data_IF_121277679730
#
_entry.id   IF_121277679730
#
_cell.length_a   1.000
_cell.length_b   1.000
_cell.length_c   1.000
_cell.angle_alpha   90.00
_cell.angle_beta   90.00
_cell.angle_gamma   90.00
#
_symmetry.space_group_name_H-M   'P 1'
#
loop_
_entity.id
_entity.type
_entity.pdbx_description
1 polymer ?
#
# COMPACT_ATOMS: atom_id res chain seq x y z
N UNK A 1 15.16 8.89 -21.24
CA UNK A 1 16.11 8.66 -20.53
C UNK A 1 15.59 8.25 -18.81
N UNK A 2 16.04 6.86 -18.98
CA UNK A 2 15.31 6.08 -17.13
C UNK A 2 17.01 7.11 -16.52
N UNK A 3 16.45 7.55 -15.70
CA UNK A 3 17.22 7.70 -14.96
C UNK A 3 17.17 7.25 -13.18
N UNK A 4 18.25 6.32 -12.65
CA UNK A 4 17.55 5.28 -11.51
C UNK A 4 18.54 6.85 -10.09
N UNK A 5 19.03 7.66 -10.44
CA UNK A 5 19.46 8.48 -9.72
C UNK A 5 18.61 9.35 -8.87
N UNK A 6 18.66 9.32 -7.17
CA UNK A 6 17.62 9.86 -6.20
C UNK A 6 18.00 10.86 -6.17
N UNK A 7 17.02 12.11 -6.30
CA UNK A 7 17.42 13.94 -5.99
C UNK A 7 18.03 13.78 -4.30
N UNK A 8 18.70 15.11 -4.27
CA UNK A 8 19.68 15.33 -3.11
C UNK A 8 18.24 15.07 -1.92
N UNK A 9 17.17 15.91 -2.54
CA UNK A 9 16.04 15.80 -0.98
C UNK A 9 15.35 14.22 -1.08
N UNK A 10 15.28 13.75 -2.19
CA UNK A 10 15.12 12.09 -1.80
C UNK A 10 16.67 11.66 -1.11
N UNK A 11 17.30 11.45 -0.93
CA UNK A 11 18.35 11.10 -0.03
C UNK A 11 18.51 11.51 1.11
N UNK A 12 17.95 12.86 1.09
CA UNK A 12 17.98 13.20 2.86
C UNK A 12 16.77 12.77 3.54
N UNK A 13 15.35 12.46 2.47
CA UNK A 13 13.85 11.87 2.90
C UNK A 13 14.33 10.49 3.51
N UNK A 14 15.18 9.86 2.93
CA UNK A 14 15.52 8.73 2.75
C UNK A 14 16.45 8.24 3.85
N UNK A 15 17.25 9.07 4.20
CA UNK A 15 18.36 8.87 5.32
C UNK A 15 17.26 9.30 6.78
N UNK A 16 16.37 10.40 7.04
CA UNK A 16 15.68 10.62 7.56
C UNK A 16 14.73 9.32 8.24
N UNK A 17 13.76 8.80 7.34
CA UNK A 17 13.87 7.58 7.35
C UNK A 17 13.99 6.35 7.89
N UNK A 18 15.40 5.97 6.98
CA UNK A 18 16.35 5.07 8.11
C UNK A 18 16.51 5.43 9.30
N UNK A 19 16.62 5.94 9.81
CA UNK A 19 17.21 6.34 11.04
C UNK A 19 15.79 6.47 12.56
N UNK A 20 14.73 7.28 11.85
CA UNK A 20 13.54 6.84 12.22
C UNK A 20 13.36 5.10 12.34
N UNK A 21 13.48 4.56 11.18
CA UNK A 21 13.31 3.01 10.76
C UNK A 21 14.15 2.03 12.23
N UNK A 22 14.84 2.03 11.87
CA UNK A 22 16.58 1.56 12.65
C UNK A 22 16.29 2.18 14.06
N UNK A 23 15.93 3.19 14.98
CA UNK A 23 16.12 3.98 15.96
C UNK A 23 15.00 3.83 16.68
N UNK A 24 13.79 3.90 16.06
CA UNK A 24 12.46 4.25 16.60
C UNK A 24 11.88 3.45 16.33
N UNK A 25 11.46 2.36 14.98
CA UNK A 25 10.49 1.82 14.73
C UNK A 25 10.42 0.70 15.22
N UNK A 26 12.03 0.02 14.77
CA UNK A 26 11.95 -1.47 14.98
C UNK A 26 11.98 -1.47 16.21
N UNK A 27 12.86 -1.06 17.41
CA UNK A 27 12.42 -1.44 19.27
C UNK A 27 10.67 -1.62 19.29
N UNK A 28 10.22 -1.02 18.93
CA UNK A 28 8.84 -0.71 19.21
C UNK A 28 7.90 -1.58 18.28
N UNK A 29 8.49 -1.87 17.47
CA UNK A 29 7.42 -2.91 16.23
C UNK A 29 7.62 -4.32 17.17
N UNK A 30 9.02 -4.57 17.05
CA UNK A 30 9.00 -6.11 18.01
C UNK A 30 8.33 -6.44 19.19
N UNK A 31 8.19 -5.38 19.79
CA UNK A 31 7.19 -5.42 21.54
C UNK A 31 6.04 -5.54 20.88
N UNK A 32 5.25 -4.60 20.42
CA UNK A 32 4.29 -4.26 19.62
C UNK A 32 3.59 -5.49 19.16
N UNK A 33 4.41 -6.24 18.27
CA UNK A 33 3.74 -8.03 17.40
C UNK A 33 3.73 -8.64 18.53
N UNK A 34 4.23 -9.13 19.84
CA UNK A 34 3.91 -9.84 20.98
C UNK A 34 2.36 -9.57 21.92
N UNK A 35 2.41 -8.22 21.51
CA UNK A 35 0.96 -7.69 22.37
C UNK A 35 -0.01 -8.85 21.85
N UNK A 36 -1.06 -9.75 22.39
CA UNK A 36 -2.19 -10.47 21.88
C UNK A 36 -3.00 -9.74 21.73
N UNK A 37 -3.83 -8.37 22.44
CA UNK A 37 -4.86 -7.69 21.77
C UNK A 37 -4.89 -7.10 20.62
N UNK A 38 -5.16 -7.02 19.12
CA UNK A 38 -4.70 -6.41 18.55
C UNK A 38 -5.46 -4.94 18.25
N UNK A 39 -6.00 -4.33 19.19
CA UNK A 39 -6.90 -3.59 19.38
C UNK A 39 -5.48 -2.37 20.16
N UNK A 40 -4.36 -3.52 21.01
CA UNK A 40 -3.38 -2.67 22.06
C UNK A 40 -1.96 -2.24 21.29
N UNK A 41 -1.94 -3.27 19.96
CA UNK A 41 -0.38 -3.20 19.21
C UNK A 41 0.13 -2.17 18.66
N UNK A 42 -1.01 -0.92 18.66
CA UNK A 42 -0.76 0.14 18.16
C UNK A 42 0.24 0.77 18.50
N UNK A 43 1.58 1.82 18.29
CA UNK A 43 2.39 2.61 19.00
C UNK A 43 2.08 3.91 18.33
N UNK A 44 1.57 5.14 19.21
CA UNK A 44 0.81 6.29 18.72
C UNK A 44 2.14 7.48 18.86
N UNK A 45 3.01 6.84 19.33
CA UNK A 45 4.14 7.76 19.49
C UNK A 45 4.93 7.78 18.16
N UNK A 46 5.22 6.68 17.38
CA UNK A 46 6.06 6.37 16.32
C UNK A 46 4.64 7.66 15.12
N UNK A 47 3.64 7.50 15.38
CA UNK A 47 2.54 8.80 14.53
C UNK A 47 3.54 9.99 14.54
N UNK A 48 3.44 10.13 15.96
CA UNK A 48 3.45 11.74 16.76
C UNK A 48 5.23 11.97 15.74
N UNK A 49 6.22 11.20 16.04
CA UNK A 49 7.18 11.36 15.77
C UNK A 49 7.53 11.35 14.39
N UNK A 50 7.11 10.42 13.26
CA UNK A 50 6.75 10.45 12.10
C UNK A 50 6.08 12.06 11.51
N UNK A 51 5.30 12.41 12.43
CA UNK A 51 4.65 14.01 12.09
C UNK A 51 5.75 15.16 11.92
N UNK A 52 6.62 15.19 13.34
CA UNK A 52 7.77 16.00 13.63
C UNK A 52 8.53 15.65 12.95
N UNK A 53 8.74 14.88 11.86
CA UNK A 53 10.03 14.11 11.03
C UNK A 53 9.23 14.61 10.10
N UNK A 54 8.24 15.07 9.79
CA UNK A 54 7.33 15.65 8.31
C UNK A 54 6.87 14.33 7.18
N UNK A 55 7.13 12.81 7.92
CA UNK A 55 7.31 11.86 6.87
C UNK A 55 5.62 11.46 7.22
N UNK A 56 4.75 11.89 8.17
CA UNK A 56 3.12 11.35 8.08
C UNK A 56 2.56 12.16 6.88
N UNK A 57 3.12 13.45 6.65
CA UNK A 57 2.50 14.35 5.88
C UNK A 57 2.85 14.75 4.51
N UNK A 58 3.78 13.31 4.13
CA UNK A 58 4.77 13.48 3.24
C UNK A 58 3.90 13.83 1.82
N UNK A 59 2.80 13.24 1.40
CA UNK A 59 1.95 13.55 0.28
C UNK A 59 1.34 14.51 -0.27
N UNK A 60 1.13 15.92 1.13
CA UNK A 60 0.21 16.63 1.12
C UNK A 60 1.39 17.67 0.34
N UNK A 61 0.41 18.35 -0.79
CA UNK A 61 1.38 19.75 -1.01
C UNK A 61 1.66 20.95 -0.19
N UNK A 62 2.55 21.50 -0.94
CA UNK A 62 3.11 22.22 0.17
C UNK A 62 2.72 23.19 1.01
N UNK A 63 1.54 23.79 -0.35
CA UNK A 63 0.88 24.90 0.00
C UNK A 63 -0.29 25.06 1.41
N UNK A 64 -0.31 23.51 1.77
CA UNK A 64 -1.10 23.06 2.51
C UNK A 64 -0.27 22.17 4.09
N UNK A 65 1.16 22.80 4.01
CA UNK A 65 1.93 22.15 5.00
C UNK A 65 2.64 20.90 4.84
N UNK A 66 2.53 20.39 3.57
CA UNK A 66 3.54 18.91 3.79
C UNK A 66 4.80 18.91 2.56
N UNK A 67 4.92 17.90 2.38
CA UNK A 67 6.30 17.99 1.55
C UNK A 67 5.83 17.89 -0.12
N UNK A 68 4.85 17.61 -0.57
CA UNK A 68 4.28 17.30 -1.95
C UNK A 68 5.10 16.24 -2.53
N UNK A 69 5.28 15.35 -2.01
CA UNK A 69 6.09 14.04 -2.47
C UNK A 69 5.37 13.34 -3.77
N UNK A 70 6.25 13.03 -4.45
CA UNK A 70 6.25 11.86 -5.94
C UNK A 70 6.00 10.78 -5.26
N UNK A 71 5.22 9.64 -6.61
CA UNK A 71 5.35 8.53 -6.17
C UNK A 71 6.81 7.98 -5.80
N UNK A 72 7.52 8.17 -6.56
CA UNK A 72 9.12 7.85 -6.16
C UNK A 72 9.43 7.83 -4.79
N UNK A 73 9.52 9.19 -4.51
CA UNK A 73 9.63 9.63 -3.02
C UNK A 73 9.06 8.96 -1.91
N UNK A 74 7.58 8.64 -2.12
CA UNK A 74 6.75 7.92 -1.66
C UNK A 74 7.34 6.41 -1.33
N UNK A 75 7.63 6.17 -2.67
CA UNK A 75 8.29 4.59 -2.77
C UNK A 75 9.60 4.66 -1.92
N UNK A 76 10.34 5.23 -1.90
CA UNK A 76 11.76 5.49 -1.36
C UNK A 76 11.42 5.55 0.00
N UNK A 77 10.63 6.27 0.50
CA UNK A 77 10.77 6.52 1.97
C UNK A 77 9.49 5.22 2.56
N UNK A 78 8.62 4.91 1.72
CA UNK A 78 7.66 3.62 2.50
C UNK A 78 8.59 2.41 2.52
N UNK A 79 9.71 2.02 1.20
CA UNK A 79 10.39 0.74 1.61
C UNK A 79 11.45 1.08 2.82
N UNK A 80 11.46 2.58 2.61
CA UNK A 80 12.60 2.40 4.02
C UNK A 80 12.32 2.31 5.76
N UNK A 81 10.56 3.19 5.71
CA UNK A 81 9.98 2.91 6.93
C UNK A 81 10.15 0.83 7.02
N UNK A 82 9.26 0.57 5.72
CA UNK A 82 8.82 -0.92 6.06
C UNK A 82 10.13 -1.91 6.23
N UNK A 83 11.48 -1.25 5.94
CA UNK A 83 12.60 -1.70 6.46
C UNK A 83 12.61 -1.74 8.42
N UNK A 84 12.01 -1.37 9.47
CA UNK A 84 11.74 -0.91 10.40
C UNK A 84 10.84 -1.81 10.58
N UNK A 85 9.41 -1.45 10.47
CA UNK A 85 8.52 -2.91 10.36
C UNK A 85 7.30 -2.28 9.38
N UNK A 86 6.55 -3.70 8.84
CA UNK A 86 5.56 -3.50 7.83
C UNK A 86 4.35 -2.91 8.35
N UNK A 87 4.05 -3.00 9.12
CA UNK A 87 3.07 -2.49 9.73
C UNK A 87 2.27 -0.70 9.69
N UNK A 88 3.88 -0.76 10.46
CA UNK A 88 3.87 0.88 10.62
C UNK A 88 4.04 1.65 8.97
N UNK A 89 4.52 1.14 8.01
CA UNK A 89 4.82 1.48 6.86
C UNK A 89 3.28 1.75 6.21
N UNK A 90 2.80 0.55 6.08
CA UNK A 90 1.07 0.52 5.92
C UNK A 90 0.26 1.49 6.65
N UNK A 91 0.49 2.08 7.55
CA UNK A 91 -0.08 2.65 8.26
C UNK A 91 0.19 4.32 7.53
N UNK A 92 1.32 4.52 7.38
CA UNK A 92 1.18 5.99 6.15
C UNK A 92 1.77 5.63 5.24
N UNK A 93 1.55 4.67 4.41
CA UNK A 93 1.10 4.19 2.71
C UNK A 93 -0.31 4.57 2.90
N UNK A 94 -1.22 4.33 3.73
CA UNK A 94 -2.43 4.12 3.72
C UNK A 94 -3.08 5.89 3.82
N UNK A 95 -2.14 6.29 5.02
CA UNK A 95 -2.46 7.76 4.78
C UNK A 95 -2.08 8.58 3.69
N UNK A 96 -0.57 8.44 3.23
CA UNK A 96 -0.54 9.19 1.66
C UNK A 96 -1.34 8.80 0.76
N UNK A 97 -1.60 7.52 0.82
CA UNK A 97 -2.28 7.67 -0.49
C UNK A 97 -4.02 7.89 -0.59
N UNK A 98 -4.37 8.35 0.27
CA UNK A 98 -5.85 9.34 0.80
C UNK A 98 -5.56 10.48 0.93
N UNK A 99 -4.53 10.73 1.33
CA UNK A 99 -4.10 12.78 1.59
C UNK A 99 -3.88 12.78 -0.47
N UNK A 100 -3.09 12.04 -0.92
CA UNK A 100 -2.58 12.17 -2.38
C UNK A 100 -4.67 11.95 -3.36
N UNK A 101 -5.49 11.38 -2.69
CA UNK A 101 -6.57 11.16 -3.46
C UNK A 101 -7.38 12.33 -3.17
N UNK A 102 -7.77 13.25 -2.12
CA UNK A 102 -8.05 14.48 -1.47
C UNK A 102 -7.42 15.47 -2.18
N UNK A 103 -6.24 15.65 -2.58
CA UNK A 103 -4.99 16.57 -2.89
C UNK A 103 -5.65 16.81 -4.38
N UNK A 104 -5.95 15.84 -5.32
CA UNK A 104 -6.31 15.32 -6.77
C UNK A 104 -8.07 15.42 -7.18
N UNK A 105 -8.54 14.60 -6.28
CA UNK A 105 -10.01 14.23 -6.69
C UNK A 105 -10.53 15.29 -5.68
N UNK A 106 -10.57 15.70 -5.46
CA UNK A 106 -11.41 17.02 -4.53
C UNK A 106 -11.15 18.45 -5.27
N UNK A 107 -12.41 19.07 -5.16
CA UNK A 107 -12.48 20.90 -5.75
C UNK A 107 -11.60 21.65 -4.35
N UNK A 108 -11.34 22.68 -4.66
CA UNK A 108 -10.75 23.80 -3.83
C UNK A 108 -11.36 24.09 -2.36
N UNK A 109 -12.47 24.14 -2.82
CA UNK A 109 -13.40 24.15 -1.09
C UNK A 109 -13.03 23.08 -0.02
N UNK A 110 -13.40 22.06 -0.79
CA UNK A 110 -12.64 20.19 0.29
C UNK A 110 -11.24 20.48 0.42
N UNK A 111 -10.82 20.49 -0.36
CA UNK A 111 -9.18 20.94 -0.06
C UNK A 111 -9.05 21.55 1.28
N UNK A 112 -9.29 22.81 1.01
CA UNK A 112 -8.86 23.96 1.98
C UNK A 112 -9.91 23.65 3.78
N UNK A 113 -10.73 22.66 3.26
CA UNK A 113 -11.72 21.85 4.66
C UNK A 113 -11.06 20.63 5.15
N UNK A 114 -10.24 19.95 4.68
CA UNK A 114 -9.78 18.76 4.68
C UNK A 114 -8.66 18.34 4.87
N UNK A 115 -7.80 19.20 4.19
CA UNK A 115 -6.20 18.70 4.59
C UNK A 115 -5.61 19.40 5.39
N UNK A 116 -6.08 20.86 6.29
CA UNK A 116 -5.75 21.41 6.93
C UNK A 116 -6.14 20.39 8.35
N UNK A 117 -7.11 20.05 8.14
CA UNK A 117 -7.37 19.13 9.37
C UNK A 117 -6.61 18.19 9.84
N UNK A 118 -6.29 17.13 8.51
CA UNK A 118 -5.51 16.50 8.95
C UNK A 118 -3.78 16.84 9.34
N UNK A 119 -2.78 17.63 8.94
CA UNK A 119 -1.85 18.15 9.27
C UNK A 119 -2.01 19.06 10.28
N UNK A 120 -2.96 19.54 10.83
CA UNK A 120 -2.70 19.97 12.55
C UNK A 120 -2.79 19.36 12.75
N UNK A 121 -3.27 17.80 13.03
CA UNK A 121 -3.39 16.95 13.95
C UNK A 121 -2.04 15.99 14.04
N UNK A 122 -1.46 15.82 14.56
CA UNK A 122 0.06 15.33 14.88
C UNK A 122 -0.52 13.47 14.77
N UNK A 123 -1.43 12.79 14.79
CA UNK A 123 -2.24 11.85 15.33
C UNK A 123 -2.86 11.59 13.71
N UNK A 124 -3.32 12.42 13.25
CA UNK A 124 -4.49 11.95 11.89
C UNK A 124 -3.95 10.70 11.16
N UNK A 125 -4.39 9.65 11.35
CA UNK A 125 -4.30 9.05 10.32
C UNK A 125 -5.55 8.79 9.29
N UNK A 126 -5.25 7.94 7.85
CA UNK A 126 -6.68 7.92 7.17
C UNK A 126 -6.95 6.86 6.88
N UNK A 127 -8.24 6.37 6.38
CA UNK A 127 -8.28 5.14 5.98
C UNK A 127 -8.85 5.08 4.53
N UNK A 128 -8.90 4.07 3.62
CA UNK A 128 -9.68 3.72 2.48
C UNK A 128 -11.01 2.65 3.05
N UNK A 129 -11.89 2.71 2.67
CA UNK A 129 -13.20 2.09 3.01
C UNK A 129 -13.70 1.51 1.93
N UNK A 130 -12.85 0.32 1.13
CA UNK A 130 -13.43 -0.14 0.01
C UNK A 130 -14.14 -1.37 0.22
N UNK A 131 -13.38 -2.44 0.47
CA UNK A 131 -13.91 -4.05 0.93
C UNK A 131 -14.89 -4.20 1.75
N UNK A 132 -15.77 -5.11 1.60
CA UNK A 132 -16.73 -5.66 2.26
C UNK A 132 -16.66 -7.16 2.42
N UNK A 133 -17.39 -7.73 3.50
CA UNK A 133 -17.91 -9.12 3.80
C UNK A 133 -17.57 -9.94 2.29
N UNK A 134 -18.50 -9.70 1.50
CA UNK A 134 -19.05 -10.39 0.19
C UNK A 134 -17.77 -9.24 -0.93
N UNK A 135 -16.81 -8.62 -1.08
CA UNK A 135 -16.26 -8.07 -2.01
C UNK A 135 -15.19 -7.52 -1.52
N UNK A 136 -13.82 -7.93 -2.10
CA UNK A 136 -12.51 -7.64 -1.89
C UNK A 136 -12.14 -6.93 -3.54
N UNK A 137 -11.23 -8.10 -3.98
CA UNK A 137 -10.62 -7.49 -5.20
C UNK A 137 -11.62 -7.43 -6.60
N UNK A 138 -12.61 -8.21 -6.63
CA UNK A 138 -13.82 -8.21 -7.64
C UNK A 138 -14.34 -6.84 -8.18
N UNK A 139 -13.84 -5.62 -6.68
CA UNK A 139 -13.88 -4.20 -7.43
C UNK A 139 -12.75 -3.88 -8.56
N UNK A 140 -11.58 -4.36 -8.59
CA UNK A 140 -10.51 -4.60 -9.43
C UNK A 140 -10.81 -4.96 -11.00
N UNK A 141 -11.58 -6.48 -10.99
CA UNK A 141 -11.68 -7.10 -11.57
C UNK A 141 -13.20 -6.26 -12.91
N UNK A 142 -12.55 -6.60 -14.04
CA UNK A 142 -13.94 -6.31 -15.02
C UNK A 142 -15.53 -7.16 -15.00
N UNK A 143 -15.58 -7.60 -13.83
CA UNK A 143 -16.60 -8.36 -13.94
C UNK A 143 -17.78 -7.63 -13.39
N UNK A 144 -18.08 -7.01 -14.20
CA UNK A 144 -19.54 -5.49 -13.60
C UNK A 144 -20.83 -6.18 -14.16
N UNK A 145 -21.08 -6.52 -13.17
CA UNK A 145 -22.46 -7.53 -13.29
C UNK A 145 -23.18 -6.40 -11.75
N UNK A 146 -24.19 -6.39 -11.69
CA UNK A 146 -25.15 -5.90 -10.80
C UNK A 146 -25.12 -6.54 -9.29
N UNK A 147 -25.21 -7.63 -9.33
CA UNK A 147 -24.64 -8.72 -8.29
C UNK A 147 -23.31 -8.65 -8.05
N UNK A 148 -22.10 -7.95 -8.30
CA UNK A 148 -20.77 -7.70 -7.95
C UNK A 148 -20.32 -6.60 -7.41
N UNK A 149 -19.08 -6.72 -6.65
CA UNK A 149 -18.47 -5.74 -6.27
C UNK A 149 -19.63 -5.26 -4.91
N UNK A 150 -19.36 -3.97 -4.82
CA UNK A 150 -19.68 -3.24 -3.37
C UNK A 150 -21.25 -3.33 -2.85
N UNK A 151 -21.55 -3.76 -1.75
CA UNK A 151 -22.89 -3.58 -1.80
C UNK A 151 -23.44 -2.82 -0.74
N UNK A 152 -22.72 -1.67 0.31
CA UNK A 152 -23.26 -0.94 0.65
C UNK A 152 -23.44 -0.14 0.49
N UNK A 153 -24.80 0.83 0.60
CA UNK A 153 -25.36 1.86 -0.36
C UNK A 153 -25.20 3.04 0.22
N UNK A 154 -25.18 3.83 -0.41
CA UNK A 154 -25.69 5.14 -0.40
C UNK A 154 -27.01 5.97 -1.45
N UNK A 155 -27.95 6.72 -0.09
CA UNK A 155 -29.52 7.07 -1.07
C UNK A 155 -29.14 8.69 -0.38
N UNK A 156 -29.35 9.15 -1.77
CA UNK A 156 -29.77 10.57 -1.46
C UNK A 156 -30.86 11.00 -0.69
N UNK A 157 -31.13 12.25 0.07
CA UNK A 157 -32.01 12.80 0.82
C UNK A 157 -32.15 14.40 0.66
N UNK A 158 -32.72 15.04 0.03
CA UNK A 158 -32.44 16.27 -0.17
C UNK A 158 -30.65 16.56 -0.24
N UNK A 159 -30.49 17.44 0.18
CA UNK A 159 -28.67 17.82 0.43
C UNK A 159 -27.16 17.21 0.91
N UNK A 160 -28.14 15.72 1.59
CA UNK A 160 -27.24 14.52 2.07
C UNK A 160 -27.68 13.30 1.66
N UNK A 161 -26.43 12.39 2.03
CA UNK A 161 -26.43 11.43 1.66
C UNK A 161 -26.45 10.15 2.85
N UNK A 162 -27.45 9.26 2.86
CA UNK A 162 -27.35 8.63 3.77
C UNK A 162 -26.64 7.23 3.43
N UNK A 163 -25.73 6.56 4.75
CA UNK A 163 -24.87 5.08 3.89
C UNK A 163 -25.35 4.96 4.96
N UNK A 164 -25.69 3.36 4.57
CA UNK A 164 -25.56 2.00 5.10
C UNK A 164 -25.32 0.48 4.51
N UNK A 165 -24.48 -0.09 5.76
CA UNK A 165 -23.63 -0.94 5.18
C UNK A 165 -22.12 -1.62 6.01
N UNK A 166 -21.56 -1.83 5.55
CA UNK A 166 -20.10 -2.82 6.83
C UNK A 166 -18.88 -2.95 5.43
N UNK A 167 -18.09 -2.21 6.18
CA UNK A 167 -16.86 -2.59 5.57
C UNK A 167 -16.22 -3.23 6.17
N UNK A 168 -15.03 -4.46 5.33
CA UNK A 168 -13.72 -5.30 6.18
C UNK A 168 -12.53 -5.04 6.04
N UNK A 169 -11.73 -5.50 7.43
CA UNK A 169 -10.36 -5.53 6.72
C UNK A 169 -9.73 -4.32 6.24
N UNK A 170 -10.14 -3.05 6.96
CA UNK A 170 -10.08 -2.17 5.99
C UNK A 170 -8.55 -1.37 7.28
N UNK A 171 -7.63 -1.22 6.60
CA UNK A 171 -6.22 -0.34 7.10
C UNK A 171 -6.77 1.09 7.98
N UNK A 172 -5.97 0.59 9.00
CA UNK A 172 -6.17 2.01 9.96
C UNK A 172 -7.78 2.11 10.34
N UNK A 173 -8.84 1.14 10.18
CA UNK A 173 -9.44 0.98 10.26
C UNK A 173 -10.18 1.20 11.87
N UNK A 174 -9.51 1.29 12.54
CA UNK A 174 -9.64 0.99 14.19
C UNK A 174 -8.66 2.48 14.61
N UNK A 175 -7.88 2.89 13.37
CA UNK A 175 -7.12 4.34 14.56
C UNK A 175 -7.22 5.72 13.34
N UNK A 176 -7.94 5.68 12.41
CA UNK A 176 -8.12 6.68 11.19
C UNK A 176 -9.14 7.47 11.69
N UNK A 177 -9.01 8.66 11.79
CA UNK A 177 -9.67 9.98 12.09
C UNK A 177 -10.27 10.62 10.60
N UNK A 178 -10.24 10.13 10.07
CA UNK A 178 -10.47 10.39 8.32
C UNK A 178 -10.81 9.40 7.61
N UNK A 179 -12.01 9.17 7.20
CA UNK A 179 -12.43 8.05 6.62
C UNK A 179 -12.87 8.45 4.74
N UNK A 180 -12.13 7.82 3.87
CA UNK A 180 -13.16 7.63 2.51
C UNK A 180 -13.62 6.34 2.35
N UNK A 181 -14.87 6.56 2.00
CA UNK A 181 -15.74 5.41 1.95
C UNK A 181 -16.34 5.47 0.23
N UNK A 182 -16.10 3.86 -0.03
CA UNK A 182 -16.92 3.99 -1.64
C UNK A 182 -18.59 3.63 -1.07
N UNK A 183 -19.36 3.73 -1.73
CA UNK A 183 -20.77 2.99 -1.80
C UNK A 183 -21.73 3.06 -2.58
N UNK A 184 -22.40 2.20 -3.08
CA UNK A 184 -23.34 2.20 -4.12
C UNK A 184 -24.33 3.11 -4.33
N UNK A 185 -25.10 4.09 -5.03
CA UNK A 185 -26.02 4.49 -5.12
C UNK A 185 -27.57 4.08 -5.77
N UNK A 186 -26.67 2.67 -6.59
CA UNK A 186 -27.87 2.58 -7.67
C UNK A 186 -27.84 0.76 -7.59
N UNK A 187 -28.21 -0.46 -6.58
CA UNK A 187 -28.05 -1.67 -6.91
C UNK A 187 -28.36 -2.53 -8.19
N UNK A 188 -28.99 -1.54 -8.73
CA UNK A 188 -29.74 -2.39 -10.09
C UNK A 188 -28.81 -2.16 -11.45
N UNK A 189 -27.75 -1.42 -11.03
CA UNK A 189 -26.50 -0.93 -12.07
C UNK A 189 -25.25 -2.08 -11.72
N UNK A 190 -24.72 -2.05 -12.67
CA UNK A 190 -22.91 -2.15 -12.21
C UNK A 190 -22.33 -1.54 -11.04
N UNK A 191 -21.35 -1.61 -10.52
CA UNK A 191 -20.39 -0.94 -9.82
C UNK A 191 -19.64 -0.27 -10.61
N UNK A 192 -19.52 -0.04 -11.85
CA UNK A 192 -18.92 0.88 -12.83
C UNK A 192 -19.86 1.98 -12.94
N UNK A 193 -21.04 1.70 -12.61
CA UNK A 193 -21.69 2.89 -13.10
C UNK A 193 -22.84 3.20 -11.84
N UNK A 194 -22.39 2.94 -10.52
CA UNK A 194 -23.25 3.54 -9.20
C UNK A 194 -22.38 3.35 -7.91
N UNK A 195 -20.81 3.86 -7.98
CA UNK A 195 -20.20 3.67 -7.06
C UNK A 195 -19.67 5.48 -6.81
N UNK A 196 -20.59 5.66 -5.66
CA UNK A 196 -19.75 7.11 -5.14
C UNK A 196 -18.72 7.03 -4.11
N UNK A 197 -18.17 8.16 -3.75
CA UNK A 197 -17.16 8.52 -2.61
C UNK A 197 -17.46 9.67 -2.21
N UNK A 198 -17.36 9.01 -0.63
CA UNK A 198 -17.68 9.68 0.60
C UNK A 198 -16.19 9.61 1.16
N UNK A 199 -16.42 10.91 2.07
CA UNK A 199 -15.58 11.44 3.39
C UNK A 199 -15.98 12.04 4.58
N UNK A 200 -15.74 11.27 5.79
CA UNK A 200 -16.27 11.89 6.93
C UNK A 200 -14.96 11.37 8.00
N UNK A 201 -15.78 12.17 9.18
CA UNK A 201 -14.60 12.02 10.18
C UNK A 201 -15.11 11.14 11.11
N UNK A 202 -13.79 10.13 12.18
CA UNK A 202 -14.04 9.56 12.72
C UNK A 202 -15.33 9.17 13.54
N UNK A 203 -15.86 10.34 14.53
CA UNK A 203 -16.79 10.85 15.04
C UNK A 203 -18.14 11.21 14.52
N UNK A 204 -18.63 11.12 13.34
CA UNK A 204 -19.59 10.77 12.20
C UNK A 204 -20.54 10.20 13.01
N UNK A 205 -21.88 10.73 13.69
CA UNK A 205 -23.10 10.00 14.10
C UNK A 205 -23.43 8.75 13.25
N UNK A 206 -23.05 7.19 13.57
CA UNK A 206 -23.44 6.18 13.28
C UNK A 206 -22.79 5.72 12.26
N UNK A 207 -21.39 6.13 12.25
CA UNK A 207 -19.83 5.63 12.02
C UNK A 207 -19.23 4.81 13.59
N UNK A 208 -19.18 3.48 13.58
CA UNK A 208 -18.57 2.77 14.30
C UNK A 208 -17.06 1.98 13.36
N UNK A 209 -16.43 1.60 14.51
CA UNK A 209 -15.16 0.48 14.35
C UNK A 209 -15.51 -0.40 15.18
N UNK A 210 -16.14 -1.64 15.19
CA UNK A 210 -16.71 -2.84 15.84
C UNK A 210 -15.83 -3.97 15.88
N UNK A 211 -14.81 -3.98 15.45
CA UNK A 211 -14.09 -4.76 14.94
C UNK A 211 -12.33 -4.65 15.12
N UNK A 212 -11.20 -4.96 15.30
CA UNK A 212 -9.85 -4.92 15.31
C UNK A 212 -9.14 -6.54 15.06
N UNK A 213 -8.91 -6.83 13.97
CA UNK A 213 -8.39 -7.85 13.41
C UNK A 213 -7.43 -8.62 14.05
N UNK A 214 -7.53 -9.79 15.05
CA UNK A 214 -6.26 -10.65 14.82
C UNK A 214 -5.40 -11.09 13.72
N UNK A 215 -4.27 -10.85 13.25
CA UNK A 215 -3.98 -10.80 11.96
C UNK A 215 -2.34 -11.86 12.42
N UNK A 216 -2.27 -12.73 11.32
CA UNK A 216 -1.13 -13.03 11.35
C UNK A 216 0.67 -12.53 11.15
N UNK A 217 0.38 -11.42 10.87
CA UNK A 217 1.44 -10.21 10.30
C UNK A 217 1.05 -9.10 10.20
N UNK A 218 1.69 -7.87 9.91
CA UNK A 218 1.54 -6.77 10.03
C UNK A 218 0.51 -6.61 11.32
N UNK A 219 0.74 -7.09 12.72
CA UNK A 219 0.26 -6.95 13.75
C UNK A 219 0.48 -5.27 14.22
N UNK A 220 0.99 -4.74 14.05
CA UNK A 220 1.09 -3.15 14.29
C UNK A 220 0.27 -2.15 13.51
N UNK A 221 -0.21 -2.56 12.75
CA UNK A 221 -1.20 -1.69 12.16
C UNK A 221 -2.74 -2.58 12.34
N UNK A 222 -3.69 -1.62 12.70
CA UNK A 222 -5.11 -1.96 12.57
C UNK A 222 -5.73 -2.19 11.40
N UNK A 223 -6.23 -3.44 11.43
CA UNK A 223 -7.18 -3.65 10.15
C UNK A 223 -9.25 -3.54 10.63
N UNK A 224 -9.79 -3.14 10.62
CA UNK A 224 -11.09 -2.86 11.61
C UNK A 224 -12.26 -3.65 10.40
N UNK A 225 -12.98 -3.65 10.90
CA UNK A 225 -14.74 -3.83 10.54
C UNK A 225 -15.11 -2.48 11.07
N UNK A 226 -15.81 -1.51 9.85
CA UNK A 226 -16.11 -0.63 9.90
C UNK A 226 -18.09 -0.25 9.99
N UNK A 227 -19.01 -0.44 10.43
CA UNK A 227 -20.16 -0.43 10.70
C UNK A 227 -20.71 1.18 10.30
N UNK A 228 -21.63 1.31 9.39
CA UNK A 228 -22.34 2.32 8.86
C UNK A 228 -24.13 2.44 8.95
N UNK A 229 -24.41 3.03 10.20
CA UNK A 229 -26.12 2.87 10.51
C UNK A 229 -26.64 4.08 9.86
N UNK A 230 -27.40 4.40 8.94
CA UNK A 230 -27.80 5.51 8.69
C UNK A 230 -26.68 6.81 9.29
N UNK A 231 -25.80 6.78 8.10
CA UNK A 231 -24.44 7.52 8.97
C UNK A 231 -25.05 8.82 7.58
N UNK A 232 -25.00 10.03 8.07
CA UNK A 232 -25.02 11.13 7.23
C UNK A 232 -24.05 12.21 6.62
N UNK A 233 -24.27 12.20 5.34
CA UNK A 233 -23.14 13.02 4.65
C UNK A 233 -23.84 13.75 3.74
N UNK A 234 -23.26 15.18 4.33
CA UNK A 234 -23.16 16.47 3.18
C UNK A 234 -22.82 16.37 1.72
N UNK A 235 -23.75 16.39 0.87
CA UNK A 235 -23.65 16.69 -0.38
C UNK A 235 -22.24 17.47 -0.79
N UNK A 236 -21.61 18.03 0.13
CA UNK A 236 -20.25 18.87 -0.68
C UNK A 236 -18.81 18.22 0.19
N UNK A 237 -19.56 16.50 0.72
CA UNK A 237 -18.16 15.55 1.16
C UNK A 237 -18.25 14.48 0.54
N UNK A 238 -18.95 14.52 -0.42
CA UNK A 238 -18.71 13.48 -1.98
C UNK A 238 -17.57 13.75 -2.79
N UNK A 239 -16.84 12.13 -2.92
CA UNK A 239 -15.80 12.60 -3.51
C UNK A 239 -15.83 12.35 -4.58
N UNK A 240 -15.69 12.87 -6.13
CA UNK A 240 -15.52 12.58 -7.18
C UNK A 240 -17.09 12.87 -7.56
N UNK A 241 -17.33 11.86 -9.31
CA UNK A 241 -18.61 12.51 -9.48
C UNK A 241 -19.43 11.21 -9.12
N UNK A 242 -20.77 10.91 -8.72
CA UNK A 242 -21.56 9.53 -8.22
C UNK A 242 -21.73 9.37 -9.66
N UNK A 243 -21.84 7.64 -9.26
CA UNK A 243 -21.89 6.71 -10.75
C UNK A 243 -20.53 6.60 -11.13
N UNK A 244 -19.76 7.38 -11.43
CA UNK A 244 -18.51 7.47 -11.84
C UNK A 244 -17.45 7.33 -11.04
N UNK A 245 -17.30 7.37 -9.29
CA UNK A 245 -16.34 7.14 -8.57
C UNK A 245 -15.36 5.75 -8.55
N UNK A 246 -15.65 4.85 -8.68
CA UNK A 246 -14.84 3.83 -9.18
C UNK A 246 -14.07 4.25 -10.52
N UNK A 247 -14.15 4.66 -11.65
CA UNK A 247 -13.39 4.79 -12.83
C UNK A 247 -12.17 5.81 -12.27
N UNK A 248 -12.76 6.88 -11.84
CA UNK A 248 -11.86 8.36 -11.03
C UNK A 248 -11.36 7.66 -10.24
N UNK A 249 -11.91 7.20 -9.45
CA UNK A 249 -10.50 6.58 -8.48
C UNK A 249 -9.79 5.59 -8.93
N UNK A 250 -9.73 4.46 -9.68
CA UNK A 250 -9.00 3.58 -10.33
C UNK A 250 -8.35 4.06 -11.61
N UNK A 251 -8.47 5.18 -12.09
CA UNK A 251 -7.29 5.99 -12.70
C UNK A 251 -6.76 6.96 -12.00
N UNK A 252 -6.80 7.29 -11.09
CA UNK A 252 -6.33 7.99 -9.52
C UNK A 252 -4.87 7.17 -9.50
N UNK A 253 -5.61 5.78 -8.65
CA UNK A 253 -4.77 5.07 -7.99
C UNK A 253 -3.40 3.99 -8.87
N UNK A 254 -4.01 4.62 -10.12
CA UNK A 254 -2.97 4.05 -10.98
C UNK A 254 -2.25 4.78 -11.70
N UNK A 255 -2.72 6.55 -11.96
CA UNK A 255 -1.87 7.28 -12.01
C UNK A 255 -1.37 7.88 -10.73
N UNK A 256 -0.80 7.75 -9.75
CA UNK A 256 -0.26 7.91 -8.40
C UNK A 256 0.32 6.99 -7.86
N UNK A 257 -0.09 5.54 -8.50
CA UNK A 257 0.78 4.33 -8.17
C UNK A 257 0.75 3.99 -6.64
N UNK A 258 -0.65 3.73 -6.36
CA UNK A 258 -1.10 2.95 -5.12
C UNK A 258 -0.51 1.20 -5.60
N UNK A 259 -0.37 1.07 -6.20
CA UNK A 259 0.22 -0.60 -6.61
C UNK A 259 1.78 -0.59 -6.72
N UNK A 260 2.68 0.48 -7.42
CA UNK A 260 3.96 1.20 -6.83
C UNK A 260 4.71 1.18 -5.82
N UNK A 261 3.85 2.12 -4.75
CA UNK A 261 4.11 2.58 -3.43
C UNK A 261 3.83 0.80 -2.68
N UNK A 262 2.67 0.29 -2.27
CA UNK A 262 2.79 -1.15 -1.96
C UNK A 262 3.67 -2.12 -2.17
N UNK A 263 4.08 -2.21 -3.46
CA UNK A 263 5.33 -3.12 -3.70
C UNK A 263 6.72 -2.59 -3.16
N UNK A 264 6.92 -1.43 -2.97
CA UNK A 264 8.04 -0.86 -2.60
C UNK A 264 8.04 -1.21 -0.97
N UNK A 265 6.29 -0.87 -0.36
CA UNK A 265 6.51 -0.90 1.10
C UNK A 265 7.47 -2.77 1.52
N UNK A 266 6.52 -3.70 0.58
CA UNK A 266 6.79 -5.10 1.13
C UNK A 266 8.49 -5.66 0.61
N UNK A 267 8.88 -4.86 0.10
CA UNK A 267 10.61 -4.48 -0.17
C UNK A 267 11.31 -4.55 0.78
N UNK A 268 10.91 -3.30 1.72
CA UNK A 268 11.97 -2.90 2.93
C UNK A 268 11.89 -4.41 3.94
N UNK A 269 10.88 -5.15 3.78
CA UNK A 269 10.85 -6.65 5.01
C UNK A 269 11.84 -7.49 4.14
N UNK A 270 11.57 -7.27 2.99
CA UNK A 270 12.79 -8.70 2.27
C UNK A 270 14.20 -7.97 2.40
N UNK A 271 14.49 -6.76 2.07
CA UNK A 271 15.84 -6.31 2.29
C UNK A 271 16.39 -6.35 3.68
N UNK A 272 15.53 -6.13 5.13
CA UNK A 272 15.50 -6.13 6.26
C UNK A 272 16.24 -7.88 6.56
N UNK A 273 15.54 -8.69 5.65
CA UNK A 273 15.32 -10.03 5.63
C UNK A 273 16.89 -10.61 5.35
N UNK A 274 17.09 -10.13 4.63
CA UNK A 274 18.44 -10.43 3.46
C UNK A 274 19.68 -9.78 4.69
N UNK A 275 19.68 -8.46 5.11
CA UNK A 275 21.13 -7.87 5.66
C UNK A 275 21.12 -8.46 6.51
N UNK A 276 20.41 -9.11 7.71
CA UNK A 276 20.46 -9.60 9.00
C UNK A 276 20.86 -11.19 8.82
N UNK A 277 19.84 -11.70 7.14
CA UNK A 277 20.76 -13.32 7.14
C UNK A 277 22.04 -12.94 6.58
N UNK A 278 22.50 -11.92 6.13
CA UNK A 278 23.89 -11.95 5.49
C UNK A 278 24.90 -11.89 6.55
N UNK A 279 24.47 -11.00 8.01
CA UNK A 279 25.44 -10.60 8.99
C UNK A 279 25.20 -11.95 9.67
N UNK A 280 24.20 -12.59 9.65
CA UNK A 280 24.18 -14.24 10.38
C UNK A 280 25.17 -14.92 10.27
N UNK A 281 24.62 -15.37 8.31
CA UNK A 281 26.02 -16.08 7.67
C UNK A 281 27.25 -15.78 7.61
N UNK A 282 27.69 -14.67 8.11
CA UNK A 282 29.03 -14.49 8.52
C UNK A 282 29.56 -14.54 9.88
N UNK A 283 28.61 -14.68 10.65
CA UNK A 283 29.17 -14.62 12.08
C UNK A 283 28.98 -16.48 12.29
N UNK A 284 27.33 -17.15 11.61
CA UNK A 284 27.28 -18.60 12.02
C UNK A 284 28.35 -19.28 11.59
N UNK A 285 29.02 -20.28 12.11
CA UNK A 285 29.89 -21.57 11.93
C UNK A 285 28.49 -22.98 12.30
N UNK A 286 28.67 -23.54 10.98
CA UNK A 286 28.05 -25.14 10.84
C UNK A 286 28.52 -25.97 9.73
N UNK A 287 28.70 -27.13 9.94
CA UNK A 287 29.86 -27.52 9.72
C UNK A 287 31.12 -27.46 9.12
N UNK A 288 31.67 -27.05 10.46
CA UNK A 288 33.23 -26.86 10.21
C UNK A 288 33.62 -25.38 9.70
N UNK A 289 32.81 -24.68 8.85
CA UNK A 289 33.39 -23.05 8.54
C UNK A 289 31.62 -22.07 8.71
N UNK A 290 31.96 -20.86 8.07
CA UNK A 290 31.22 -20.14 8.19
C UNK A 290 29.77 -20.15 7.61
N UNK A 291 28.86 -20.16 7.65
CA UNK A 291 27.65 -20.25 6.86
C UNK A 291 27.42 -19.91 5.31
N UNK A 292 28.62 -18.68 5.06
CA UNK A 292 28.95 -17.59 3.91
C UNK A 292 29.64 -18.48 3.13
N UNK A 293 30.77 -19.12 3.84
CA UNK A 293 31.88 -19.98 3.06
C UNK A 293 30.95 -21.52 2.81
N UNK A 294 29.82 -21.26 3.13
CA UNK A 294 29.12 -22.73 1.84
C UNK A 294 28.39 -22.11 0.90
N UNK A 295 28.95 -22.88 -0.32
CA UNK A 295 28.73 -22.60 -1.73
C UNK A 295 27.33 -22.27 -2.04
N UNK A 296 26.42 -23.20 -1.52
CA UNK A 296 24.86 -23.03 -1.63
C UNK A 296 24.39 -21.99 -0.87
N UNK A 297 25.31 -21.50 0.24
CA UNK A 297 24.19 -20.62 0.82
C UNK A 297 24.81 -18.97 0.23
N UNK A 298 26.23 -19.15 0.03
CA UNK A 298 26.54 -18.15 -0.75
C UNK A 298 25.21 -17.78 -2.30
N UNK A 299 25.55 -18.59 -2.49
CA UNK A 299 24.45 -18.89 -4.19
C UNK A 299 23.08 -18.21 -4.18
N UNK A 300 22.61 -18.51 -2.69
CA UNK A 300 21.44 -18.19 -2.28
C UNK A 300 21.01 -16.33 -1.67
N UNK A 301 22.39 -16.53 -1.07
CA UNK A 301 22.58 -14.79 -1.02
C UNK A 301 22.59 -13.85 -1.90
N UNK A 302 23.49 -14.20 -2.93
CA UNK A 302 23.38 -13.96 -3.99
C UNK A 302 22.37 -13.44 -4.73
N UNK A 303 21.10 -14.72 -4.94
CA UNK A 303 20.17 -14.72 -5.60
C UNK A 303 18.89 -14.00 -4.68
N UNK A 304 18.89 -14.44 -3.37
CA UNK A 304 17.87 -12.82 -2.65
C UNK A 304 18.88 -11.34 -3.17
N UNK A 305 19.66 -11.20 -3.24
CA UNK A 305 20.33 -9.51 -3.67
C UNK A 305 19.46 -9.46 -4.92
N UNK A 306 19.64 -10.16 -6.31
CA UNK A 306 19.19 -9.84 -7.56
C UNK A 306 17.85 -9.93 -7.66
N UNK A 307 17.00 -10.67 -6.95
CA UNK A 307 15.30 -10.78 -6.52
C UNK A 307 14.88 -9.29 -5.99
N UNK A 308 15.42 -8.90 -4.84
CA UNK A 308 15.45 -7.38 -4.59
C UNK A 308 15.69 -6.36 -5.25
N UNK A 309 17.13 -6.01 -6.14
CA UNK A 309 17.39 -5.10 -7.12
C UNK A 309 16.28 -5.52 -8.18
N UNK A 310 16.31 -6.41 -8.76
CA UNK A 310 15.39 -5.95 -10.26
C UNK A 310 13.89 -6.01 -9.67
N UNK A 311 13.76 -6.27 -8.23
CA UNK A 311 12.01 -6.01 -8.03
C UNK A 311 12.13 -4.02 -7.79
N UNK A 312 12.85 -3.69 -6.92
CA UNK A 312 13.45 -2.09 -7.03
C UNK A 312 13.30 -1.33 -8.25
N UNK A 313 14.23 -2.16 -9.29
CA UNK A 313 14.20 -1.02 -10.13
C UNK A 313 13.08 -0.98 -10.89
N UNK A 314 12.48 -2.41 -10.72
CA UNK A 314 10.95 -2.58 -11.66
C UNK A 314 9.97 -1.18 -11.31
N UNK A 315 9.78 -1.12 -9.55
CA UNK A 315 9.42 -0.14 -8.99
C UNK A 315 9.42 0.78 -9.34
N UNK A 316 10.87 1.55 -9.31
CA UNK A 316 11.18 2.58 -9.97
C UNK A 316 11.21 2.68 -11.26
N UNK A 317 11.38 2.15 -12.27
CA UNK A 317 10.99 2.07 -13.64
C UNK A 317 9.30 2.49 -13.55
N UNK A 318 8.04 2.43 -12.58
CA UNK A 318 7.12 2.06 -13.00
C UNK A 318 6.54 3.82 -12.19
N UNK A 319 7.34 3.69 -11.11
CA UNK A 319 7.11 5.62 -10.34
C UNK A 319 7.97 6.69 -11.16
N UNK A 320 9.01 6.48 -11.91
CA UNK A 320 9.33 7.24 -12.71
C UNK A 320 8.48 7.21 -14.20
N UNK A 321 7.67 6.61 -14.56
CA UNK A 321 6.62 7.03 -15.99
C UNK A 321 5.33 7.67 -15.24
N UNK A 322 5.16 7.58 -13.96
CA UNK A 322 3.99 8.16 -13.26
C UNK A 322 4.34 9.24 -13.03
N UNK A 323 5.88 10.01 -12.85
CA UNK A 323 6.50 11.32 -12.48
C UNK A 323 6.11 12.08 -13.94
N UNK A 324 6.80 11.27 -14.98
CA UNK A 324 6.57 12.03 -16.55
C UNK A 324 5.15 12.18 -16.78
N UNK A 325 3.92 12.19 -16.24
CA UNK A 325 2.79 12.38 -17.06
C UNK A 325 2.18 10.85 -17.90
N UNK A 326 2.83 9.92 -18.07
CA UNK A 326 2.94 8.92 -18.95
C UNK A 326 2.85 7.80 -18.17
N UNK A 327 2.13 7.20 -16.83
CA UNK A 327 1.78 6.02 -16.21
C UNK A 327 1.71 4.80 -17.18
N UNK A 328 2.93 4.27 -16.53
CA UNK A 328 2.51 2.49 -17.55
C UNK A 328 1.49 1.84 -16.72
N UNK A 329 0.33 1.34 -17.09
CA UNK A 329 -0.52 0.60 -16.13
C UNK A 329 -0.22 -0.54 -15.43
N UNK A 330 0.35 -1.13 -16.93
CA UNK A 330 0.73 -2.67 -16.52
C UNK A 330 2.30 -2.78 -15.64
N UNK A 331 2.92 -1.61 -15.98
CA UNK A 331 3.90 -1.55 -14.91
C UNK A 331 4.00 -1.35 -13.53
N UNK A 332 2.83 -0.27 -13.24
CA UNK A 332 2.33 -0.13 -12.22
C UNK A 332 1.96 -1.69 -11.24
N UNK A 333 0.79 -1.99 -12.17
CA UNK A 333 0.15 -3.48 -11.64
C UNK A 333 1.80 -4.35 -11.47
N UNK A 334 1.96 -4.75 -12.42
CA UNK A 334 3.06 -5.54 -12.67
C UNK A 334 4.46 -5.61 -11.36
N UNK A 335 4.62 -4.43 -11.49
CA UNK A 335 5.65 -4.15 -10.07
C UNK A 335 5.23 -4.78 -8.74
N UNK A 336 4.11 -4.57 -8.66
CA UNK A 336 3.79 -4.91 -7.19
C UNK A 336 3.75 -6.40 -7.17
N UNK A 337 2.84 -7.17 -8.43
CA UNK A 337 3.48 -8.68 -8.13
C UNK A 337 4.77 -9.18 -7.99
N UNK A 338 5.50 -8.68 -9.03
CA UNK A 338 6.82 -8.93 -8.87
C UNK A 338 7.64 -8.69 -7.57
N UNK A 339 7.32 -7.36 -7.15
CA UNK A 339 8.09 -7.33 -5.69
C UNK A 339 7.17 -8.19 -4.60
N UNK A 340 5.70 -8.45 -4.47
CA UNK A 340 5.58 -9.08 -3.37
C UNK A 340 5.90 -10.74 -3.71
N UNK A 341 6.35 -10.80 -4.45
CA UNK A 341 6.75 -12.46 -4.73
C UNK A 341 8.09 -12.36 -4.53
N UNK A 342 8.98 -11.30 -5.43
CA UNK A 342 9.95 -11.68 -4.91
C UNK A 342 10.72 -11.25 -3.12
N UNK A 343 9.81 -10.72 -2.28
CA UNK A 343 9.86 -10.36 -1.27
C UNK A 343 10.05 -11.79 -0.35
N UNK A 344 8.65 -12.73 -0.85
CA UNK A 344 7.88 -13.31 -0.47
C UNK A 344 9.27 -14.75 0.00
N UNK A 345 9.74 -14.76 -1.57
CA UNK A 345 11.11 -15.46 -1.62
C UNK A 345 12.23 -15.25 -1.08
N UNK A 346 12.45 -13.96 -1.27
CA UNK A 346 13.28 -13.46 -0.06
C UNK A 346 13.66 -13.72 1.71
N UNK A 347 12.52 -13.72 2.07
CA UNK A 347 11.95 -14.05 3.44
C UNK A 347 12.04 -15.28 3.50
N UNK A 348 11.97 -16.30 2.74
CA UNK A 348 11.45 -17.75 2.42
C UNK A 348 13.10 -18.28 2.93
N UNK A 349 13.51 -17.84 1.59
CA UNK A 349 15.30 -18.67 1.40
C UNK A 349 15.99 -17.71 2.88
N UNK A 350 15.96 -16.46 3.64
CA UNK A 350 16.42 -15.91 4.87
C UNK A 350 15.81 -17.14 5.76
N UNK A 351 14.79 -17.50 6.25
CA UNK A 351 14.04 -18.01 7.11
C UNK A 351 14.47 -19.62 7.09
N UNK A 352 15.12 -20.29 5.69
CA UNK A 352 15.90 -21.19 5.37
C UNK A 352 16.87 -21.40 5.77
N UNK A 353 17.46 -20.40 5.77
CA UNK A 353 19.03 -20.07 6.34
C UNK A 353 19.30 -20.07 7.47
N UNK A 354 18.71 -19.27 8.66
CA UNK A 354 18.54 -19.30 9.89
C UNK A 354 18.08 -20.93 10.29
N UNK A 355 17.33 -21.29 9.71
CA UNK A 355 16.60 -23.16 10.33
C UNK A 355 16.12 -22.63 11.36
N UNK A 356 16.00 -23.27 12.27
CA UNK A 356 15.59 -23.45 13.76
C UNK A 356 15.47 -21.95 14.05
N UNK A 357 16.40 -21.80 14.36
CA UNK A 357 16.62 -20.33 14.84
C UNK A 357 15.60 -19.37 14.39
N UNK A 358 15.90 -19.42 13.22
CA UNK A 358 14.45 -18.66 12.19
C UNK A 358 12.97 -18.74 12.67
N UNK A 359 12.87 -20.19 12.89
CA UNK A 359 11.64 -20.38 13.61
C UNK A 359 11.49 -19.76 15.11
N UNK A 360 12.42 -19.44 15.65
CA UNK A 360 11.67 -19.00 17.45
C UNK A 360 11.29 -17.52 17.31
N UNK A 361 10.29 -17.41 17.74
CA UNK A 361 9.57 -15.79 18.20
C UNK A 361 10.54 -14.98 18.78
N UNK A 362 11.82 -15.26 19.39
CA UNK A 362 12.40 -14.18 19.62
C UNK A 362 13.32 -13.64 18.76
N UNK A 363 13.29 -14.05 17.39
CA UNK A 363 14.21 -13.72 16.05
C UNK A 363 13.25 -13.15 15.22
N UNK A 364 14.18 -12.21 14.46
CA UNK A 364 13.60 -10.88 13.65
C UNK A 364 12.58 -11.88 12.32
N UNK A 365 13.19 -12.88 11.72
CA UNK A 365 13.07 -13.70 10.69
C UNK A 365 11.81 -14.55 10.38
N UNK A 366 11.14 -14.45 11.20
CA UNK A 366 9.71 -15.09 11.90
C UNK A 366 8.66 -14.52 11.50
N UNK A 367 8.85 -13.11 12.23
CA UNK A 367 8.11 -11.96 12.00
C UNK A 367 8.00 -11.36 10.40
N UNK A 368 9.09 -11.24 10.24
CA UNK A 368 9.08 -10.88 9.12
C UNK A 368 8.73 -12.01 7.12
N UNK A 369 8.77 -13.15 7.87
CA UNK A 369 8.28 -13.79 7.07
C UNK A 369 6.57 -13.71 6.91
N UNK A 370 5.94 -13.96 8.36
CA UNK A 370 4.46 -13.36 9.01
C UNK A 370 3.83 -12.17 8.18
N UNK A 371 5.08 -11.38 7.96
CA UNK A 371 4.28 -9.93 7.43
C UNK A 371 4.59 -9.80 5.94
N UNK A 372 5.58 -10.38 5.37
CA UNK A 372 6.08 -10.59 3.64
C UNK A 372 4.64 -11.53 3.21
N UNK A 373 3.82 -12.55 3.58
CA UNK A 373 2.73 -13.19 3.58
C UNK A 373 1.58 -12.59 3.17
N UNK A 374 1.77 -11.20 3.60
CA UNK A 374 0.25 -10.12 3.32
C UNK A 374 0.07 -10.23 2.15
N UNK A 375 1.33 -9.14 1.45
CA UNK A 375 1.46 -8.79 0.55
C UNK A 375 0.95 -9.26 -1.13
N UNK A 376 0.76 -10.74 -1.04
CA UNK A 376 0.26 -11.56 -2.29
C UNK A 376 -1.06 -11.37 -2.40
N UNK A 377 -1.87 -10.89 -1.38
CA UNK A 377 -3.69 -10.27 -1.75
C UNK A 377 -3.76 -9.03 -1.08
N UNK A 378 -2.85 -8.17 -0.51
CA UNK A 378 -2.99 -6.61 -0.18
C UNK A 378 -2.94 -6.03 -1.43
N UNK A 379 -3.63 -4.74 -1.34
CA UNK A 379 -3.87 -3.74 -2.30
C UNK A 379 -4.07 -4.21 -4.02
N UNK A 380 -5.31 -5.36 -4.13
CA UNK A 380 -5.52 -6.58 -4.70
C UNK A 380 -4.63 -7.44 -5.06
N UNK A 381 -5.15 -8.39 -5.15
CA UNK A 381 -4.84 -9.89 -5.48
C UNK A 381 -3.67 -9.83 -6.09
N UNK A 382 -2.22 -10.82 -6.51
CA UNK A 382 -1.49 -10.92 -7.85
C UNK A 382 -2.28 -11.49 -8.35
N UNK A 383 -2.99 -12.35 -8.92
CA UNK A 383 -3.66 -12.90 -9.84
C UNK A 383 -4.58 -11.94 -10.17
N UNK A 384 -5.16 -10.97 -9.75
CA UNK A 384 -6.04 -10.02 -10.24
C UNK A 384 -5.33 -9.09 -10.86
N UNK A 385 -4.58 -8.11 -10.65
CA UNK A 385 -3.60 -7.22 -10.95
C UNK A 385 -3.03 -8.06 -12.28
N UNK A 386 -2.37 -9.80 -11.91
CA UNK A 386 -2.13 -10.12 -13.24
C UNK A 386 -3.07 -10.17 -14.12
N UNK A 387 -4.12 -10.24 -14.16
CA UNK A 387 -5.51 -10.20 -15.13
C UNK A 387 -5.49 -9.39 -15.86
N UNK A 388 -5.50 -8.07 -14.88
CA UNK A 388 -5.31 -6.33 -15.15
C UNK A 388 -4.66 -6.16 -16.27
N UNK A 389 -3.75 -6.58 -15.67
CA UNK A 389 -2.36 -6.14 -17.30
C UNK A 389 -2.40 -6.99 -17.95
N UNK A 390 -3.06 -8.36 -17.77
CA UNK A 390 -3.02 -8.71 -19.02
C UNK A 390 -4.21 -8.36 -20.39
N UNK A 391 -5.61 -7.64 -19.62
CA UNK A 391 -5.84 -7.04 -20.50
C UNK A 391 -4.89 -6.08 -21.40
N UNK A 392 -4.09 -4.79 -20.87
CA UNK A 392 -3.55 -4.34 -21.08
C UNK A 392 -2.79 -4.63 -22.33
N UNK A 393 -1.99 -5.70 -22.20
CA UNK A 393 -1.39 -6.22 -22.99
C UNK A 393 -2.38 -6.42 -24.44
N UNK A 394 -3.13 -6.77 -24.67
CA UNK A 394 -4.06 -6.72 -25.55
C UNK A 394 -4.33 -5.56 -26.29
N UNK A 395 -4.61 -4.57 -25.75
CA UNK A 395 -4.50 -3.12 -26.02
C UNK A 395 -3.86 -2.04 -26.55
N UNK A 396 -2.32 -2.73 -26.72
CA UNK A 396 -1.19 -2.59 -27.37
C UNK A 396 -1.62 -1.75 -28.85
N UNK A 397 -1.30 -0.51 -28.85
CA UNK A 397 -1.13 0.02 -30.18
C UNK A 397 0.00 -0.52 -30.91
N UNK A 398 -0.33 -0.90 -32.36
CA UNK A 398 0.66 -1.51 -33.29
C UNK A 398 1.89 -0.30 -32.98
N UNK A 399 1.44 0.76 -32.99
CA UNK A 399 2.74 1.99 -33.19
C UNK A 399 3.49 2.31 -31.93
N UNK A 400 3.20 1.56 -30.79
CA UNK A 400 3.84 1.69 -29.70
C UNK A 400 5.32 1.24 -30.18
N UNK A 401 6.35 2.51 -30.17
CA UNK A 401 7.65 2.38 -30.99
C UNK A 401 8.14 1.02 -29.31
N UNK A 402 8.13 0.30 -28.51
CA UNK A 402 8.19 -0.49 -27.90
C UNK A 402 8.22 -2.17 -28.44
N UNK A 403 7.12 -2.24 -29.12
CA UNK A 403 6.44 -3.37 -29.47
C UNK A 403 6.24 -3.58 -31.25
N UNK A 404 5.95 -2.51 -31.80
CA UNK A 404 5.48 -2.09 -33.13
C UNK A 404 5.99 -3.50 -33.96
N UNK A 405 7.50 -3.34 -34.36
CA UNK A 405 8.33 -4.05 -34.59
C UNK A 405 8.25 -5.78 -34.43
N UNK A 406 8.22 -5.44 -32.94
CA UNK A 406 8.19 -7.03 -32.45
C UNK A 406 6.85 -7.46 -32.81
N UNK A 407 5.89 -7.33 -33.02
CA UNK A 407 4.10 -7.68 -33.08
C UNK A 407 4.48 -7.45 -34.41
N UNK A 408 4.40 -6.49 -35.53
CA UNK A 408 4.65 -7.05 -36.86
C UNK A 408 5.48 -8.29 -37.47
N UNK A 409 6.35 -8.29 -36.70
CA UNK A 409 7.49 -9.48 -37.08
C UNK A 409 6.75 -11.25 -36.57
N UNK A 410 6.37 -11.23 -34.86
CA UNK A 410 5.23 -12.15 -34.86
C UNK A 410 4.08 -12.22 -35.74
N UNK A 411 3.46 -11.58 -36.25
CA UNK A 411 1.86 -11.62 -37.04
C UNK A 411 2.13 -12.04 -38.23
N UNK A 412 3.68 -11.40 -38.61
CA UNK A 412 4.35 -12.09 -39.77
C UNK A 412 4.44 -13.68 -39.83
N UNK A 413 4.67 -13.92 -38.87
CA UNK A 413 5.31 -15.53 -38.71
C UNK A 413 6.38 -15.58 -38.83
N UNK A 414 7.39 -14.16 -38.39
CA UNK A 414 9.29 -14.44 -38.49
C UNK A 414 9.20 -14.19 -36.84
#
# INVERSE_FOLDING_TARGET
MVDFALSERQKELKEIALDFAINSVIPRAEESDLIPEPDKSFDWELVREASRLGLRTLSVPKKFGGEGADVLTLSVVGETIAYGDLGTAVAFDQTWKIMTALSHLTNEEQRKRWLPKVVDDDTCLLAAAATEPTSGSDTIHPYDAPDGGIRMTAEKKGDRWILNGTKRYISNGGLAKVIYVMARTDLSKPSSQSIAGFILTSDTPGYSCTEVWDKLGQRTVQNGTLEFSNVEIPEEDVIGTPGNALAEMGAFLTSFGSNIQAGATVLGVAQRAHDITLQYAKQRVQGGKLIFDHQIQAKRLARMQMLLESARYYIWYAAWTSTQGNTDARAASLCKVCASESALTVVQEAFELWAATGYMKKNPIEKLLRDALSFIHSDGTNDVLSLKASRLLGEIEPNDPRYSKRVEMAAAGL
#
